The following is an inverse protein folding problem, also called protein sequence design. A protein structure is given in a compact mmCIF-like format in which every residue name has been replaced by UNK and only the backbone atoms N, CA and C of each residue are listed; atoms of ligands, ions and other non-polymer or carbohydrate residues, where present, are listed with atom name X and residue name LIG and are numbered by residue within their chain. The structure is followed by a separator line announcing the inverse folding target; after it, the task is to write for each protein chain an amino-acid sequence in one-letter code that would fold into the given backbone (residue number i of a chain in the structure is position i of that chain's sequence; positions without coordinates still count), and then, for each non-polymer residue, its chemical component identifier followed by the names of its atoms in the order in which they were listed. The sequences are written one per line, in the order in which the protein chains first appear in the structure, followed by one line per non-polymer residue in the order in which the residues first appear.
data_IF_297685849371
#
_entry.id   IF_297685849371
#
_cell.length_a   1.000
_cell.length_b   1.000
_cell.length_c   1.000
_cell.angle_alpha   90.00
_cell.angle_beta   90.00
_cell.angle_gamma   90.00
#
_symmetry.space_group_name_H-M   'P 1'
#
loop_
_entity.id
_entity.type
_entity.pdbx_description
1 polymer ?
#
# COMPACT_ATOMS: atom_id res chain seq x y z
N UNK A 1 -12.45 -41.47 14.68
CA UNK A 1 -12.27 -42.20 13.67
C UNK A 1 -10.99 -41.91 12.87
N UNK A 2 -10.31 -43.32 12.55
CA UNK A 2 -9.54 -43.02 11.35
C UNK A 2 -9.65 -42.27 9.98
N UNK A 3 -8.98 -40.77 9.63
CA UNK A 3 -9.49 -40.27 8.33
C UNK A 3 -10.18 -41.19 7.15
N UNK A 4 -10.73 -41.04 6.49
CA UNK A 4 -11.12 -42.17 4.86
C UNK A 4 -9.82 -41.43 4.06
N UNK A 5 -9.64 -42.69 2.71
CA UNK A 5 -8.59 -42.09 1.79
C UNK A 5 -8.99 -40.92 1.10
N UNK A 6 -10.48 -40.51 0.96
CA UNK A 6 -11.01 -38.81 0.17
C UNK A 6 -10.47 -38.00 1.27
N UNK A 7 -10.64 -37.99 2.13
CA UNK A 7 -10.31 -36.91 3.53
C UNK A 7 -8.78 -36.31 3.12
N UNK A 8 -8.13 -37.13 3.08
CA UNK A 8 -6.79 -36.77 2.77
C UNK A 8 -6.03 -36.56 1.42
N UNK A 9 -6.82 -37.11 0.50
CA UNK A 9 -6.78 -37.10 -1.31
C UNK A 9 -7.59 -36.14 -1.54
N UNK A 10 -7.84 -34.90 -1.79
CA UNK A 10 -9.54 -34.23 -1.86
C UNK A 10 -9.43 -34.00 -3.39
N UNK A 11 -9.15 -34.22 -4.59
CA UNK A 11 -9.41 -34.58 -5.51
C UNK A 11 -9.69 -35.61 -6.78
N UNK A 12 -9.02 -37.03 -5.54
CA UNK A 12 -8.63 -38.27 -5.91
C UNK A 12 -7.54 -39.14 -7.15
N UNK A 13 -6.98 -37.96 -7.12
CA UNK A 13 -5.80 -37.94 -7.77
C UNK A 13 -4.35 -39.09 -7.33
N UNK A 14 -4.28 -39.28 -6.34
CA UNK A 14 -3.56 -40.92 -5.93
C UNK A 14 -2.32 -39.86 -4.95
N UNK A 15 -2.64 -38.49 -5.01
CA UNK A 15 -1.55 -37.81 -3.87
C UNK A 15 -2.24 -37.45 -2.83
N UNK A 16 -1.88 -37.65 -1.70
CA UNK A 16 -2.13 -37.10 -0.54
C UNK A 16 -1.92 -35.33 -0.34
N UNK A 17 -2.92 -34.59 0.07
CA UNK A 17 -3.53 -32.90 0.38
C UNK A 17 -1.74 -32.47 0.88
N UNK A 18 -1.21 -33.06 1.69
CA UNK A 18 -0.03 -33.04 2.36
C UNK A 18 1.46 -32.89 1.31
N UNK A 19 1.38 -33.84 0.40
CA UNK A 19 2.29 -33.84 -0.96
C UNK A 19 1.94 -33.88 -2.06
N UNK A 20 0.77 -32.89 -2.26
CA UNK A 20 0.40 -32.41 -3.11
C UNK A 20 0.24 -31.18 -3.22
N UNK A 21 1.07 -30.85 -4.51
CA UNK A 21 1.21 -29.09 -5.05
C UNK A 21 -0.10 -28.63 -5.34
N UNK A 22 -1.32 -29.73 -6.07
CA UNK A 22 -2.56 -28.61 -6.05
C UNK A 22 -3.87 -29.54 -5.72
N UNK A 23 -3.43 -29.70 -4.24
CA UNK A 23 -4.78 -30.36 -3.31
C UNK A 23 -5.83 -30.63 -4.10
N UNK A 24 -6.01 -29.34 -4.53
CA UNK A 24 -7.77 -29.38 -5.29
C UNK A 24 -8.05 -29.70 -6.79
N UNK A 25 -6.90 -30.22 -7.48
CA UNK A 25 -6.78 -30.16 -9.11
C UNK A 25 -5.71 -30.98 -9.11
N UNK A 26 -6.80 -32.17 -9.71
CA UNK A 26 -6.26 -33.52 -9.65
C UNK A 26 -4.54 -33.20 -11.20
N UNK A 27 -3.41 -33.61 -10.33
CA UNK A 27 -2.21 -33.67 -11.38
C UNK A 27 -1.03 -35.05 -10.90
N UNK A 28 -1.51 -35.89 -10.63
CA UNK A 28 -0.81 -36.95 -10.73
C UNK A 28 0.61 -37.56 -10.75
N UNK A 29 1.13 -36.31 -12.39
CA UNK A 29 2.77 -36.24 -11.91
C UNK A 29 3.16 -35.58 -11.76
N UNK A 30 2.62 -34.31 -10.60
CA UNK A 30 2.99 -33.42 -9.75
C UNK A 30 4.17 -32.07 -10.44
N UNK A 31 4.01 -32.09 -11.53
CA UNK A 31 4.49 -31.08 -12.24
C UNK A 31 4.82 -29.82 -11.26
N UNK A 32 6.05 -29.37 -11.75
CA UNK A 32 6.13 -27.91 -11.06
C UNK A 32 7.46 -27.24 -11.57
N UNK A 33 7.37 -26.56 -12.70
CA UNK A 33 8.71 -26.08 -13.68
C UNK A 33 9.26 -24.98 -12.90
N UNK A 34 8.91 -24.16 -12.04
CA UNK A 34 9.98 -23.00 -10.87
C UNK A 34 10.27 -23.81 -9.72
N UNK A 35 9.41 -24.57 -8.98
CA UNK A 35 9.72 -24.93 -8.11
C UNK A 35 9.04 -24.46 -6.79
N UNK A 36 7.88 -23.81 -7.04
CA UNK A 36 7.76 -22.47 -6.07
C UNK A 36 6.40 -23.36 -4.61
N UNK A 37 6.28 -24.58 -5.17
CA UNK A 37 5.36 -25.90 -5.00
C UNK A 37 3.58 -25.46 -4.98
N UNK A 38 3.58 -25.03 -5.58
CA UNK A 38 2.29 -25.20 -6.72
C UNK A 38 2.32 -25.83 -7.79
N UNK A 39 1.90 -26.74 -8.52
CA UNK A 39 1.90 -27.47 -9.63
C UNK A 39 1.35 -26.63 -10.86
N UNK A 40 2.32 -26.93 -11.80
CA UNK A 40 1.60 -26.28 -12.68
C UNK A 40 0.46 -26.38 -13.16
N UNK A 41 -0.39 -27.52 -12.89
CA UNK A 41 -2.25 -27.67 -12.77
C UNK A 41 -3.18 -26.52 -12.34
N UNK A 42 -2.66 -25.99 -11.30
CA UNK A 42 -3.16 -24.68 -10.46
C UNK A 42 -2.06 -23.46 -10.11
N UNK A 43 -1.17 -23.80 -10.94
CA UNK A 43 -0.47 -22.60 -10.85
C UNK A 43 -0.63 -21.61 -12.39
N UNK A 44 -1.38 -20.45 -11.51
CA UNK A 44 -1.49 -19.37 -12.70
C UNK A 44 -0.08 -18.43 -13.52
N UNK A 45 0.80 -18.78 -12.51
CA UNK A 45 2.50 -18.68 -13.23
C UNK A 45 3.06 -19.60 -13.51
N UNK A 46 3.26 -20.69 -14.25
CA UNK A 46 3.72 -21.51 -14.58
C UNK A 46 5.39 -21.66 -14.67
N UNK A 47 5.90 -20.82 -14.79
CA UNK A 47 7.26 -20.34 -14.81
C UNK A 47 7.61 -19.44 -14.11
N UNK A 48 6.88 -18.96 -13.11
CA UNK A 48 7.40 -17.73 -12.43
C UNK A 48 7.31 -18.16 -10.65
N UNK A 49 7.46 -18.02 -9.84
CA UNK A 49 7.69 -18.62 -8.60
C UNK A 49 6.05 -17.86 -7.67
N UNK A 50 5.33 -18.08 -7.40
CA UNK A 50 4.45 -17.00 -7.19
C UNK A 50 3.40 -17.78 -6.35
N UNK A 51 3.79 -18.48 -4.69
CA UNK A 51 2.98 -19.52 -3.94
C UNK A 51 1.76 -18.72 -3.31
N UNK A 52 1.77 -17.16 -3.36
CA UNK A 52 0.34 -16.53 -2.96
C UNK A 52 -0.53 -17.08 -4.45
N UNK A 53 -0.14 -17.14 -4.93
CA UNK A 53 -1.14 -17.49 -6.25
C UNK A 53 -2.20 -15.87 -6.71
N UNK A 54 -1.98 -15.03 -6.25
CA UNK A 54 -2.08 -13.63 -6.46
C UNK A 54 -2.44 -13.38 -8.07
N UNK A 55 -3.74 -12.74 -7.64
CA UNK A 55 -4.50 -12.45 -9.46
C UNK A 55 -5.64 -11.29 -9.44
N UNK A 56 -4.98 -10.22 -9.11
CA UNK A 56 -5.63 -9.31 -8.84
C UNK A 56 -7.00 -8.51 -9.74
N UNK A 57 -7.09 -8.87 -10.99
CA UNK A 57 -8.07 -8.35 -12.45
C UNK A 57 -8.84 -9.62 -12.20
N UNK A 58 -8.27 -11.12 -11.84
CA UNK A 58 -9.03 -12.34 -12.37
C UNK A 58 -9.10 -12.72 -13.88
N UNK A 59 -7.97 -12.55 -14.45
CA UNK A 59 -8.62 -12.83 -15.98
C UNK A 59 -7.38 -14.85 -15.87
N UNK A 60 -6.96 -14.82 -14.65
CA UNK A 60 -5.89 -16.30 -14.99
C UNK A 60 -4.62 -16.01 -14.98
N UNK A 61 -4.45 -15.05 -15.27
CA UNK A 61 -2.83 -14.56 -15.18
C UNK A 61 -2.35 -14.62 -13.69
N UNK A 62 -1.14 -15.26 -13.34
CA UNK A 62 -0.90 -14.30 -12.18
C UNK A 62 -0.02 -13.17 -11.99
N UNK A 63 -0.14 -12.35 -11.04
CA UNK A 63 0.45 -11.08 -10.94
C UNK A 63 2.45 -11.24 -11.39
N UNK A 64 2.47 -12.15 -10.95
CA UNK A 64 4.11 -12.27 -10.70
C UNK A 64 4.46 -12.58 -12.29
N UNK A 65 3.50 -12.84 -13.07
CA UNK A 65 3.29 -13.09 -14.50
C UNK A 65 2.68 -12.54 -15.81
N UNK A 66 1.82 -11.68 -14.84
CA UNK A 66 1.01 -10.90 -15.69
C UNK A 66 1.63 -9.43 -16.14
N UNK A 67 1.19 -8.94 -17.63
CA UNK A 67 2.41 -7.59 -18.11
C UNK A 67 1.05 -6.20 -17.76
N UNK A 68 0.33 -6.61 -17.19
CA UNK A 68 -1.03 -5.73 -16.72
C UNK A 68 -1.68 -6.37 -15.81
N UNK A 69 -1.53 -6.22 -14.70
CA UNK A 69 -1.80 -6.62 -13.19
C UNK A 69 -3.25 -6.57 -12.83
N UNK A 70 -3.62 -5.20 -13.11
CA UNK A 70 -5.14 -4.53 -12.91
C UNK A 70 -6.14 -4.60 -13.73
N UNK A 71 -5.67 -5.02 -14.94
CA UNK A 71 -6.73 -5.50 -16.17
C UNK A 71 -6.91 -4.06 -16.98
N UNK A 72 -6.70 -2.80 -16.90
CA UNK A 72 -6.95 -1.38 -16.91
C UNK A 72 -6.71 -1.24 -18.50
N UNK A 73 -6.04 -2.15 -19.04
CA UNK A 73 -5.33 -2.12 -20.54
C UNK A 73 -3.94 -1.31 -21.00
N UNK A 74 -3.49 -0.72 -19.58
CA UNK A 74 -2.05 -0.02 -19.99
C UNK A 74 -1.08 -1.47 -19.52
N UNK A 75 -0.04 -1.56 -19.45
CA UNK A 75 1.23 -2.36 -19.30
C UNK A 75 1.74 -1.62 -17.91
N UNK A 76 1.96 -2.72 -17.41
CA UNK A 76 2.89 -2.16 -16.02
C UNK A 76 4.43 -1.39 -15.84
N UNK A 77 4.85 -1.52 -17.03
CA UNK A 77 6.06 -0.85 -17.49
C UNK A 77 5.21 1.12 -17.63
N UNK A 78 4.48 1.29 -17.70
CA UNK A 78 3.65 2.36 -18.30
C UNK A 78 2.61 2.81 -17.56
N UNK A 79 2.07 1.82 -16.69
CA UNK A 79 1.34 2.16 -15.69
C UNK A 79 1.57 3.02 -14.74
N UNK A 80 0.67 4.52 -14.28
CA UNK A 80 1.16 4.86 -13.25
C UNK A 80 0.17 4.56 -11.58
N UNK A 81 -0.26 3.77 -12.47
CA UNK A 81 -0.83 2.75 -11.17
C UNK A 81 -1.09 1.07 -11.27
N UNK A 82 -0.27 0.37 -11.32
CA UNK A 82 0.04 -0.67 -11.59
C UNK A 82 -0.91 -1.75 -11.10
N UNK A 83 -1.49 -1.33 -9.62
CA UNK A 83 -2.44 -2.45 -9.10
C UNK A 83 -4.09 -2.22 -9.20
N UNK A 84 -4.19 -0.88 -9.66
CA UNK A 84 -5.53 -0.29 -9.65
C UNK A 84 -5.94 0.56 -10.85
N UNK A 85 -6.70 -0.05 -10.88
CA UNK A 85 -7.13 0.38 -12.62
C UNK A 85 -7.40 1.65 -12.68
N UNK A 86 -6.88 2.34 -13.84
CA UNK A 86 -7.17 3.58 -13.83
C UNK A 86 -6.41 4.01 -15.60
N UNK A 87 -7.91 3.37 -16.67
CA UNK A 87 -7.41 3.57 -17.72
C UNK A 87 -7.44 4.97 -18.74
N UNK A 88 -7.45 6.23 -17.40
CA UNK A 88 -7.52 7.39 -17.83
C UNK A 88 -5.98 7.79 -17.65
N UNK A 89 -5.37 7.09 -16.79
CA UNK A 89 -4.14 7.78 -16.75
C UNK A 89 -4.00 8.78 -16.06
N UNK A 90 -4.80 9.36 -15.46
CA UNK A 90 -4.91 11.06 -14.62
C UNK A 90 -3.38 10.87 -13.99
N UNK A 91 -2.43 12.01 -14.07
CA UNK A 91 -1.64 12.21 -13.04
C UNK A 91 -1.42 13.63 -13.26
N UNK A 92 -1.55 14.37 -12.02
CA UNK A 92 -2.41 15.70 -11.88
C UNK A 92 -1.10 16.70 -11.80
N UNK A 93 0.11 15.48 -10.80
CA UNK A 93 1.30 16.83 -10.33
C UNK A 93 2.54 16.14 -11.37
N UNK A 94 2.92 15.53 -12.41
CA UNK A 94 3.50 14.63 -13.20
C UNK A 94 4.67 14.14 -12.33
N UNK A 95 4.42 13.34 -10.64
CA UNK A 95 5.32 12.45 -10.38
C UNK A 95 5.82 11.40 -11.12
N UNK A 96 4.53 10.45 -11.63
CA UNK A 96 4.44 9.14 -12.34
C UNK A 96 3.75 8.04 -11.73
N UNK A 97 3.42 8.85 -10.22
CA UNK A 97 2.09 8.49 -9.65
C UNK A 97 1.02 8.51 -9.85
N UNK A 98 -0.47 7.54 -10.30
CA UNK A 98 -1.39 8.01 -11.05
C UNK A 98 -2.38 8.91 -9.70
N UNK A 99 -3.16 9.44 -10.25
CA UNK A 99 -4.00 10.41 -9.17
C UNK A 99 -5.06 9.28 -8.16
N UNK A 100 -5.17 8.46 -9.06
CA UNK A 100 -6.04 6.97 -7.99
C UNK A 100 -5.28 6.73 -7.05
N UNK A 101 -3.90 6.61 -7.09
CA UNK A 101 -3.04 5.59 -6.16
C UNK A 101 -1.96 6.97 -5.27
N UNK A 102 -2.18 7.71 -5.50
CA UNK A 102 -1.47 8.95 -5.21
C UNK A 102 -2.13 9.59 -3.88
N UNK A 103 -1.37 9.44 -3.06
CA UNK A 103 -1.48 9.87 -1.44
C UNK A 103 -1.23 11.45 -1.61
N UNK A 104 -0.76 12.31 -2.71
CA UNK A 104 -0.41 13.65 -2.76
C UNK A 104 -0.92 13.89 -4.28
N UNK A 105 -2.12 13.98 -4.56
CA UNK A 105 -2.41 14.08 -6.09
C UNK A 105 -2.09 15.24 -6.32
N UNK A 106 -1.39 16.48 -5.78
CA UNK A 106 -0.93 17.89 -5.87
C UNK A 106 0.20 18.33 -5.34
N UNK A 107 1.18 17.14 -5.33
CA UNK A 107 2.63 17.75 -4.85
C UNK A 107 3.44 16.19 -5.10
N UNK A 108 4.06 16.70 -5.90
CA UNK A 108 4.81 15.65 -7.05
C UNK A 108 5.66 15.43 -5.48
N UNK A 109 5.70 13.15 -5.31
CA UNK A 109 6.49 12.50 -4.51
C UNK A 109 6.25 11.31 -5.24
N UNK A 110 7.55 10.95 -5.83
CA UNK A 110 7.04 9.87 -6.63
C UNK A 110 7.49 8.38 -5.58
N UNK A 111 7.73 8.49 -4.16
CA UNK A 111 8.25 7.32 -3.05
C UNK A 111 6.83 7.43 -2.22
N UNK A 112 5.93 7.99 -2.13
CA UNK A 112 4.75 7.87 -1.68
C UNK A 112 4.54 7.78 0.18
N UNK A 113 5.87 8.51 0.76
CA UNK A 113 6.23 8.24 1.84
C UNK A 113 4.85 8.45 2.88
N UNK A 114 4.60 7.75 3.49
CA UNK A 114 3.84 8.42 4.97
C UNK A 114 3.98 7.77 5.73
N UNK A 115 4.13 8.73 7.23
CA UNK A 115 4.71 7.97 7.80
C UNK A 115 4.54 7.92 9.54
N UNK A 116 3.05 8.68 9.53
CA UNK A 116 2.19 8.47 10.65
C UNK A 116 1.06 7.05 9.97
N UNK A 117 0.31 6.97 8.77
CA UNK A 117 -0.39 6.04 8.06
C UNK A 117 -1.79 6.33 7.96
N UNK A 118 -2.03 7.87 8.07
CA UNK A 118 -2.63 8.53 8.15
C UNK A 118 -3.63 8.41 6.65
N UNK A 119 -3.02 8.17 5.40
CA UNK A 119 -3.29 8.07 4.04
C UNK A 119 -3.09 9.84 3.27
N UNK A 120 -2.43 10.02 4.21
CA UNK A 120 -1.87 11.49 3.43
C UNK A 120 -0.54 11.76 3.15
N UNK A 121 0.28 11.53 2.68
CA UNK A 121 2.02 11.31 2.45
C UNK A 121 2.22 12.65 2.92
N UNK A 122 3.77 12.12 3.29
CA UNK A 122 4.88 13.51 4.26
C UNK A 122 4.76 14.49 3.20
N UNK A 123 4.55 14.52 2.27
CA UNK A 123 4.95 15.76 1.11
C UNK A 123 3.59 16.66 1.32
N UNK A 124 2.53 16.39 1.39
CA UNK A 124 1.88 17.02 1.29
C UNK A 124 0.73 17.01 2.55
N UNK A 125 1.33 16.40 3.94
CA UNK A 125 0.80 16.32 5.14
C UNK A 125 1.27 17.50 5.63
N UNK A 126 0.22 18.21 6.41
CA UNK A 126 0.28 19.41 7.52
C UNK A 126 1.45 18.65 8.92
N UNK A 127 1.22 17.43 9.39
CA UNK A 127 1.68 17.26 10.61
C UNK A 127 2.53 15.32 9.81
N UNK A 128 3.17 15.20 9.27
CA UNK A 128 3.40 13.80 8.90
C UNK A 128 3.84 13.17 9.66
N UNK A 129 3.83 13.39 11.34
CA UNK A 129 4.18 11.92 12.41
C UNK A 129 3.01 11.96 13.37
N UNK A 130 2.07 12.35 12.94
CA UNK A 130 0.67 12.56 13.87
C UNK A 130 -0.67 12.25 12.98
N UNK A 131 -1.03 11.04 13.17
CA UNK A 131 -2.19 10.92 12.18
C UNK A 131 -3.28 12.12 12.78
N UNK A 132 -3.86 12.66 12.08
CA UNK A 132 -4.71 14.06 11.90
C UNK A 132 -6.62 13.95 10.68
N UNK A 133 -6.49 14.95 10.81
CA UNK A 133 -7.69 15.27 9.43
C UNK A 133 -7.65 16.75 8.91
N UNK A 134 -6.19 16.95 9.34
CA UNK A 134 -5.80 18.60 8.18
C UNK A 134 -6.16 19.46 8.36
N UNK A 135 -6.37 19.55 9.51
CA UNK A 135 -6.98 20.67 10.24
C UNK A 135 -5.80 22.26 10.02
N UNK A 136 -5.97 23.07 9.71
CA UNK A 136 -5.22 24.04 10.28
C UNK A 136 -5.71 25.59 9.84
N UNK A 137 -5.85 25.75 11.39
CA UNK A 137 -7.19 26.76 11.94
C UNK A 137 -6.56 28.31 11.55
N UNK A 138 -4.97 28.58 11.03
CA UNK A 138 -4.43 29.65 10.79
C UNK A 138 -3.47 29.83 9.34
N UNK A 139 -3.89 28.56 9.01
CA UNK A 139 -2.58 28.65 7.74
C UNK A 139 -1.68 28.80 7.59
N UNK A 140 -0.63 28.48 8.27
CA UNK A 140 0.31 29.04 8.08
C UNK A 140 1.45 27.45 7.69
N UNK A 141 0.61 26.07 7.42
CA UNK A 141 1.11 24.89 7.09
C UNK A 141 1.32 24.35 8.01
N UNK A 142 1.24 24.47 9.41
CA UNK A 142 1.38 23.17 10.10
C UNK A 142 0.19 22.75 10.86
N UNK A 143 -0.22 21.52 10.88
CA UNK A 143 -1.86 21.12 11.41
C UNK A 143 -1.49 21.25 12.57
N UNK A 144 -3.22 21.66 13.38
CA UNK A 144 -3.70 21.84 14.56
C UNK A 144 -2.80 21.29 15.11
N UNK A 145 -2.87 19.85 15.09
CA UNK A 145 -2.38 19.09 16.02
C UNK A 145 -1.34 18.92 16.43
N UNK A 146 0.03 19.58 15.49
CA UNK A 146 1.76 19.42 15.66
C UNK A 146 1.76 20.77 15.94
N UNK A 147 0.87 22.27 15.22
CA UNK A 147 1.23 23.47 15.56
C UNK A 147 1.19 23.76 17.07
N UNK A 148 2.40 24.10 17.50
CA UNK A 148 2.76 24.84 19.16
C UNK A 148 2.05 26.83 19.14
N UNK A 149 1.52 26.64 18.07
CA UNK A 149 0.11 28.20 18.40
C UNK A 149 -0.72 27.68 17.55
N UNK A 150 -1.87 26.63 17.60
CA UNK A 150 -3.08 26.68 16.51
C UNK A 150 -4.07 27.68 16.21
N UNK A 151 -3.57 28.67 16.64
CA UNK A 151 -4.33 30.48 16.25
C UNK A 151 -3.39 31.04 15.93
N UNK A 152 -2.50 31.11 15.58
CA UNK A 152 -1.24 32.25 15.84
C UNK A 152 -0.41 31.67 15.02
N UNK A 153 -0.28 32.19 13.41
CA UNK A 153 0.74 31.61 12.40
C UNK A 153 1.69 31.69 13.02
N UNK A 154 2.66 30.88 12.93
CA UNK A 154 4.35 30.52 13.42
C UNK A 154 4.72 29.10 12.89
N UNK A 155 5.00 28.99 11.04
CA UNK A 155 5.36 28.27 10.51
C UNK A 155 6.75 27.73 10.88
N UNK A 156 7.62 28.33 11.33
CA UNK A 156 8.64 27.91 12.21
C UNK A 156 8.90 27.50 13.36
N UNK A 157 7.88 27.35 14.44
CA UNK A 157 7.65 26.90 14.97
C UNK A 157 8.47 26.84 16.54
N UNK A 158 8.73 28.38 15.95
CA UNK A 158 9.75 28.50 17.67
C UNK A 158 9.26 28.32 18.97
N UNK A 159 10.03 27.27 20.09
CA UNK A 159 9.87 27.30 21.13
C UNK A 159 10.93 27.72 21.51
N UNK A 160 11.35 28.59 22.36
CA UNK A 160 12.69 29.05 22.89
C UNK A 160 13.08 28.44 24.18
N UNK A 161 11.83 28.16 24.89
CA UNK A 161 11.98 27.17 26.50
C UNK A 161 11.66 26.33 26.63
N UNK A 162 11.27 25.61 24.91
CA UNK A 162 10.71 23.76 24.93
C UNK A 162 9.95 23.54 26.08
N UNK A 163 8.76 24.57 26.28
CA UNK A 163 7.51 24.53 27.40
C UNK A 163 6.71 23.80 26.24
N UNK A 164 6.79 23.82 24.93
CA UNK A 164 5.74 22.63 23.93
C UNK A 164 4.72 24.24 23.59
N UNK A 165 4.83 25.51 23.87
CA UNK A 165 3.75 26.86 23.35
C UNK A 165 4.74 27.10 22.31
N UNK A 166 4.62 27.87 21.50
CA UNK A 166 5.81 28.73 20.57
C UNK A 166 5.75 29.99 21.10
N UNK A 167 6.71 30.58 20.71
CA UNK A 167 7.03 31.72 20.91
C UNK A 167 6.36 32.96 20.67
N UNK A 168 5.37 32.70 19.40
CA UNK A 168 4.05 33.53 18.86
C UNK A 168 2.95 33.57 19.38
N UNK A 169 2.07 32.49 20.52
CA UNK A 169 1.48 32.68 21.08
C UNK A 169 2.49 32.44 22.51
N UNK A 170 3.47 33.06 23.13
CA UNK A 170 4.00 32.56 24.09
C UNK A 170 3.22 34.03 25.26
N UNK A 171 2.58 33.66 26.11
CA UNK A 171 2.23 34.95 27.26
C UNK A 171 3.13 34.71 28.38
N UNK A 172 3.75 35.91 27.97
CA UNK A 172 4.40 36.87 29.32
C UNK A 172 4.83 35.89 30.56
N UNK A 173 5.27 34.82 30.73
CA UNK A 173 4.84 34.13 31.80
C UNK A 173 5.24 34.43 33.04
N UNK A 174 4.27 34.57 33.81
CA UNK A 174 4.34 35.12 35.06
C UNK A 174 4.97 35.93 35.77
N UNK A 175 6.46 36.35 35.82
CA UNK A 175 7.15 36.73 36.39
C UNK A 175 6.68 38.41 36.69
N UNK A 176 5.58 38.15 37.90
CA UNK A 176 5.26 39.32 38.59
C UNK A 176 5.76 39.12 39.93
N UNK A 177 7.27 40.09 40.13
CA UNK A 177 7.49 41.12 41.18
C UNK A 177 6.89 40.81 42.24
#
# INVERSE_FOLDING_TARGET
NPPTADELDSDGDGMVNIADNCALVANPDQNDVDGDLVGDACDNCVTASNTNQADADRDGIGNDCDDDVDGDGTTNDIDTCPTRANPDQEDADADGVGDICDICPTVADESQEDSDGDGVGDACDMCPLVEDDQDDSDVDGVGDACDNCPSTSNSDQLDTDEDGVGDACQVADGSGD
#
